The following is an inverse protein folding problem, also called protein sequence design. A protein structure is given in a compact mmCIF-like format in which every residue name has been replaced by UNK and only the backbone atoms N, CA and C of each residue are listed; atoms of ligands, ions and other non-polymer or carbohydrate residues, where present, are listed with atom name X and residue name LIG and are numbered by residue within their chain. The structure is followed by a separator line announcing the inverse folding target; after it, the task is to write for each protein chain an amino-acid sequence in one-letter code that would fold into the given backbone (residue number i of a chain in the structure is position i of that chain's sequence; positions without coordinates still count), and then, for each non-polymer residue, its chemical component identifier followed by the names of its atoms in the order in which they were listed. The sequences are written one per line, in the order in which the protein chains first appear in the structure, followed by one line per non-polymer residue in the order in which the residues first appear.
data_IF_688370149697
#
_entry.id   IF_688370149697
#
_cell.length_a   1.000
_cell.length_b   1.000
_cell.length_c   1.000
_cell.angle_alpha   90.00
_cell.angle_beta   90.00
_cell.angle_gamma   90.00
#
_symmetry.space_group_name_H-M   'P 1'
#
loop_
_entity.id
_entity.type
_entity.pdbx_description
1 polymer ?
#
# COMPACT_ATOMS: atom_id res chain seq x y z
N UNK A 1 24.34 -25.94 -29.78
CA UNK A 1 24.14 -24.55 -30.26
C UNK A 1 22.73 -24.03 -30.43
N UNK A 2 22.22 -23.59 -28.99
CA UNK A 2 21.42 -22.75 -28.23
C UNK A 2 20.83 -23.20 -27.34
N UNK A 3 20.26 -21.87 -26.49
CA UNK A 3 19.96 -22.24 -25.49
C UNK A 3 20.82 -21.46 -24.27
N UNK A 4 21.13 -19.69 -24.34
CA UNK A 4 21.54 -19.15 -23.07
C UNK A 4 21.53 -17.85 -23.30
N UNK A 5 19.87 -17.29 -23.31
CA UNK A 5 19.83 -16.18 -23.17
C UNK A 5 19.05 -15.98 -22.14
N UNK A 6 19.06 -14.61 -20.98
CA UNK A 6 18.62 -13.98 -19.97
C UNK A 6 18.58 -14.48 -18.81
N UNK A 7 19.96 -14.98 -18.09
CA UNK A 7 20.13 -14.26 -16.76
C UNK A 7 21.08 -13.46 -16.51
N UNK A 8 21.10 -11.94 -16.90
CA UNK A 8 22.59 -10.73 -16.93
C UNK A 8 22.36 -9.82 -17.07
N UNK A 9 21.23 -9.17 -16.39
CA UNK A 9 21.42 -7.78 -16.54
C UNK A 9 21.99 -7.47 -14.38
N UNK A 10 21.17 -7.71 -13.60
CA UNK A 10 21.62 -7.20 -11.98
C UNK A 10 23.63 -7.69 -11.98
N UNK A 11 23.88 -8.41 -12.56
CA UNK A 11 25.35 -8.90 -12.27
C UNK A 11 26.44 -8.21 -12.83
N UNK A 12 25.84 -7.66 -14.30
CA UNK A 12 26.55 -6.48 -15.29
C UNK A 12 27.03 -5.14 -14.61
N UNK A 13 25.90 -4.33 -13.95
CA UNK A 13 26.57 -3.37 -12.99
C UNK A 13 27.74 -3.97 -12.02
N UNK A 14 27.48 -5.02 -11.20
CA UNK A 14 28.93 -5.21 -10.24
C UNK A 14 29.55 -5.65 -11.12
N UNK A 15 29.72 -6.59 -12.01
CA UNK A 15 30.49 -6.83 -13.04
C UNK A 15 31.63 -5.95 -13.67
N UNK A 16 31.14 -4.27 -14.11
CA UNK A 16 31.38 -3.59 -14.49
C UNK A 16 32.44 -2.83 -13.58
N UNK A 17 31.90 -2.23 -12.22
CA UNK A 17 33.18 -2.34 -11.39
C UNK A 17 33.68 -2.83 -11.05
N UNK A 18 33.35 -4.03 -10.86
CA UNK A 18 35.05 -5.63 -11.07
C UNK A 18 35.86 -5.12 -11.28
N UNK A 19 35.61 -5.06 -12.94
CA UNK A 19 36.60 -4.97 -14.24
C UNK A 19 37.38 -3.39 -14.10
N UNK A 20 36.56 -2.32 -13.67
CA UNK A 20 37.35 -1.08 -13.23
C UNK A 20 38.39 -1.37 -11.99
N UNK A 21 38.22 -2.03 -11.20
CA UNK A 21 38.99 -2.41 -9.81
C UNK A 21 39.94 -3.17 -10.16
N UNK A 22 40.08 -4.36 -11.35
CA UNK A 22 40.37 -5.14 -11.50
C UNK A 22 41.95 -4.48 -12.24
N UNK A 23 41.72 -3.31 -13.10
CA UNK A 23 42.85 -2.69 -13.67
C UNK A 23 43.03 -1.72 -13.34
N UNK A 24 43.25 -1.17 -11.39
CA UNK A 24 43.54 -0.07 -11.38
C UNK A 24 44.57 -0.80 -10.09
N UNK A 25 44.16 -2.39 -9.98
CA UNK A 25 45.04 -3.35 -8.79
C UNK A 25 46.21 -3.63 -9.85
N UNK A 26 46.22 -3.46 -11.31
CA UNK A 26 47.28 -4.15 -11.53
C UNK A 26 48.83 -3.06 -11.71
N UNK A 27 48.47 -2.01 -10.97
CA UNK A 27 49.58 -0.99 -10.87
C UNK A 27 50.11 -1.05 -9.40
N UNK A 28 49.21 -1.42 -8.54
CA UNK A 28 49.81 -1.33 -6.81
C UNK A 28 49.90 -3.11 -6.82
N UNK A 29 50.56 -3.62 -6.43
CA UNK A 29 50.77 -5.12 -6.05
C UNK A 29 50.17 -5.84 -4.97
N UNK A 30 49.64 -7.05 -5.65
CA UNK A 30 48.79 -8.04 -5.23
C UNK A 30 48.08 -7.17 -3.85
N UNK A 31 47.06 -6.73 -3.95
CA UNK A 31 45.88 -6.98 -3.20
C UNK A 31 45.02 -8.27 -3.39
N UNK A 32 45.22 -8.82 -2.30
CA UNK A 32 43.98 -10.00 -1.94
C UNK A 32 42.92 -9.77 -1.82
N UNK A 33 42.23 -9.01 -2.32
CA UNK A 33 40.83 -8.55 -2.31
C UNK A 33 39.84 -9.97 -1.68
N UNK A 34 40.15 -9.92 0.07
CA UNK A 34 39.71 -11.04 0.54
C UNK A 34 37.59 -10.76 0.23
N UNK A 35 37.48 -11.94 -0.53
CA UNK A 35 35.86 -12.11 -1.11
C UNK A 35 35.35 -12.23 0.61
N UNK A 36 35.96 -13.02 1.17
CA UNK A 36 35.13 -13.15 2.68
C UNK A 36 34.82 -11.70 3.00
N UNK A 37 35.72 -10.63 2.86
CA UNK A 37 35.47 -9.19 3.22
C UNK A 37 34.06 -8.90 2.94
N UNK A 38 33.86 -8.71 1.64
CA UNK A 38 32.62 -8.61 1.08
C UNK A 38 31.30 -9.14 1.29
N UNK A 39 31.44 -10.73 1.67
CA UNK A 39 30.48 -11.53 1.94
C UNK A 39 30.33 -11.04 3.50
N UNK A 40 31.06 -10.51 4.50
CA UNK A 40 30.83 -10.32 5.74
C UNK A 40 30.73 -8.94 6.01
N UNK A 41 30.50 -8.13 4.21
CA UNK A 41 29.87 -6.80 4.35
C UNK A 41 28.33 -6.82 3.76
N UNK A 42 27.73 -7.97 3.04
CA UNK A 42 26.88 -8.34 2.70
C UNK A 42 26.06 -8.70 3.90
N UNK A 43 25.81 -8.08 5.60
CA UNK A 43 25.32 -8.16 6.33
C UNK A 43 23.70 -9.34 6.16
N UNK A 44 23.88 -10.50 6.51
CA UNK A 44 22.33 -11.23 6.50
C UNK A 44 21.06 -9.74 6.62
N UNK A 45 20.47 -9.58 6.22
CA UNK A 45 19.76 -8.27 6.59
C UNK A 45 18.63 -9.42 7.34
N UNK A 46 18.27 -8.69 8.52
CA UNK A 46 17.30 -9.33 9.26
C UNK A 46 15.73 -9.51 8.82
N UNK A 47 15.18 -10.84 8.44
CA UNK A 47 13.68 -11.24 7.96
C UNK A 47 13.13 -10.01 9.11
N UNK A 48 11.76 -9.79 8.36
CA UNK A 48 10.78 -8.84 9.43
C UNK A 48 9.58 -9.80 9.44
N UNK A 49 9.36 -9.93 10.52
CA UNK A 49 7.74 -10.65 10.98
C UNK A 49 6.79 -9.60 11.20
N UNK A 50 5.79 -9.80 10.70
CA UNK A 50 4.33 -9.71 11.10
C UNK A 50 4.22 -10.51 12.64
N UNK A 51 4.55 -9.99 13.64
CA UNK A 51 4.36 -10.26 14.87
C UNK A 51 2.81 -10.08 15.22
N UNK A 52 2.08 -9.28 15.34
CA UNK A 52 0.68 -8.87 15.40
C UNK A 52 -0.02 -7.98 14.37
N UNK A 53 -1.20 -7.50 14.19
CA UNK A 53 -2.06 -6.24 13.61
C UNK A 53 -3.33 -6.19 14.53
N UNK A 54 -3.70 -5.11 14.22
CA UNK A 54 -4.92 -4.58 14.70
C UNK A 54 -5.56 -3.63 14.07
N UNK A 55 -6.61 -3.25 14.14
CA UNK A 55 -7.55 -2.60 13.82
C UNK A 55 -8.97 -2.35 14.12
N UNK A 56 -9.54 -0.98 14.05
CA UNK A 56 -10.62 -0.88 14.61
C UNK A 56 -12.05 -0.70 13.51
N UNK A 57 -13.00 -1.13 13.94
CA UNK A 57 -14.26 -0.51 12.52
C UNK A 57 -13.85 0.51 11.92
N UNK A 58 -14.01 0.92 10.68
CA UNK A 58 -14.00 2.03 10.37
C UNK A 58 -15.60 2.77 10.45
N UNK A 59 -15.63 4.00 10.66
CA UNK A 59 -16.71 4.88 10.86
C UNK A 59 -16.66 6.04 10.18
N UNK A 60 -17.88 6.91 9.46
CA UNK A 60 -18.45 7.94 9.07
C UNK A 60 -17.58 9.19 9.94
N UNK A 61 -17.00 10.00 9.45
CA UNK A 61 -17.00 11.72 10.29
C UNK A 61 -18.17 12.07 11.01
N UNK A 62 -17.63 12.28 12.38
CA UNK A 62 -18.56 12.40 13.05
C UNK A 62 -19.49 11.41 14.43
N UNK A 63 -19.33 10.22 13.61
CA UNK A 63 -19.92 8.89 14.12
C UNK A 63 -18.89 8.38 15.44
N UNK A 64 -17.47 8.56 14.77
CA UNK A 64 -16.24 7.66 14.69
C UNK A 64 -15.79 8.33 16.44
N UNK A 65 -15.13 7.49 16.90
CA UNK A 65 -14.40 7.64 18.53
C UNK A 65 -13.58 8.76 18.06
N UNK A 66 -12.69 9.99 18.58
CA UNK A 66 -11.55 10.38 18.95
C UNK A 66 -10.42 9.43 18.29
N UNK A 67 -9.73 10.20 17.42
CA UNK A 67 -8.38 9.69 16.86
C UNK A 67 -7.45 8.99 17.86
N UNK A 68 -7.39 9.33 19.05
CA UNK A 68 -6.09 9.16 19.76
C UNK A 68 -7.14 7.64 20.38
N UNK A 69 -8.17 7.52 20.60
CA UNK A 69 -9.01 6.21 21.55
C UNK A 69 -8.81 4.77 19.88
N UNK A 70 -9.10 5.49 18.75
CA UNK A 70 -9.20 4.61 17.97
C UNK A 70 -7.44 3.90 17.75
N UNK A 71 -6.62 4.88 17.93
CA UNK A 71 -5.29 4.49 17.50
C UNK A 71 -4.93 3.58 19.07
N UNK A 72 -5.15 3.98 20.01
CA UNK A 72 -5.37 3.22 21.13
C UNK A 72 -5.49 2.09 20.73
N UNK A 73 -6.75 1.86 20.46
CA UNK A 73 -7.55 0.15 20.40
C UNK A 73 -6.77 -0.55 19.53
N UNK A 74 -6.31 0.02 18.39
CA UNK A 74 -5.36 -0.32 17.33
C UNK A 74 -4.26 -1.53 17.88
N UNK A 75 -3.58 -0.40 18.19
CA UNK A 75 -2.16 -0.60 19.24
C UNK A 75 -2.39 -1.79 19.92
N UNK A 76 -3.59 -1.77 21.06
CA UNK A 76 -3.93 -2.77 21.95
C UNK A 76 -4.43 -3.86 21.50
N UNK A 77 -5.07 -4.13 20.77
CA UNK A 77 -4.92 -4.95 19.08
C UNK A 77 -3.90 -5.95 19.20
N UNK A 78 -3.34 -5.19 18.42
CA UNK A 78 -2.50 -5.75 17.45
C UNK A 78 -0.93 -6.15 18.79
N UNK A 79 -1.23 -5.65 20.18
CA UNK A 79 0.20 -6.26 21.00
C UNK A 79 -0.78 -7.65 21.31
N UNK A 80 -2.39 -7.70 21.76
CA UNK A 80 -3.04 -8.78 22.04
C UNK A 80 -3.02 -10.19 21.15
N UNK A 81 -2.73 -9.62 19.96
CA UNK A 81 -2.72 -10.26 18.39
C UNK A 81 -0.75 -11.03 18.19
N UNK A 82 -0.23 -10.47 18.79
CA UNK A 82 1.05 -10.75 19.09
C UNK A 82 1.87 -11.36 20.33
N UNK A 83 0.85 -11.16 21.18
CA UNK A 83 0.89 -12.07 22.76
C UNK A 83 2.22 -11.06 23.34
N UNK A 84 2.22 -9.61 23.12
CA UNK A 84 3.83 -9.15 23.54
C UNK A 84 3.14 -7.97 24.29
N UNK A 85 4.05 -7.41 25.09
CA UNK A 85 3.48 -6.05 26.24
C UNK A 85 4.53 -4.87 25.27
N UNK A 86 3.81 -3.74 25.82
CA UNK A 86 3.97 -2.64 24.88
C UNK A 86 5.64 -2.28 25.48
N UNK A 87 5.87 -2.50 27.02
CA UNK A 87 7.60 -2.39 27.11
C UNK A 87 8.85 -3.33 26.16
N UNK A 88 8.11 -4.45 25.73
CA UNK A 88 9.16 -4.44 24.72
C UNK A 88 9.17 -4.22 23.12
N UNK A 89 8.63 -3.02 23.12
CA UNK A 89 8.29 -1.79 22.32
C UNK A 89 9.48 -0.96 22.04
N UNK A 90 10.47 -1.13 20.73
CA UNK A 90 11.74 -0.32 20.81
C UNK A 90 11.89 1.35 19.90
N UNK A 91 10.77 1.33 19.02
CA UNK A 91 10.99 2.43 18.14
C UNK A 91 8.94 2.20 17.74
N UNK A 92 8.54 3.26 17.25
CA UNK A 92 7.44 3.57 17.03
C UNK A 92 7.33 4.41 16.19
N UNK A 93 6.51 4.05 14.45
CA UNK A 93 6.07 5.27 13.83
C UNK A 93 4.80 5.18 13.43
N UNK A 94 4.21 6.80 13.84
CA UNK A 94 2.68 6.98 14.02
C UNK A 94 2.20 7.73 12.62
N UNK A 95 1.52 6.97 11.94
CA UNK A 95 1.16 7.75 10.38
C UNK A 95 -0.64 8.30 10.41
N UNK A 96 -0.60 9.93 10.58
CA UNK A 96 -1.85 10.29 9.78
C UNK A 96 -1.68 11.10 8.87
N UNK A 97 -2.88 12.12 8.54
CA UNK A 97 -2.66 13.55 7.08
C UNK A 97 -3.55 14.52 8.55
N UNK A 98 -4.71 14.32 8.37
CA UNK A 98 -5.00 15.37 9.24
C UNK A 98 -5.51 15.55 10.85
N UNK A 99 -4.11 15.91 11.65
CA UNK A 99 -3.53 16.17 12.87
C UNK A 99 -2.72 17.06 13.16
N UNK A 100 -2.79 17.69 14.55
CA UNK A 100 -1.65 18.52 14.57
C UNK A 100 -0.73 18.05 14.81
N UNK A 101 1.03 18.55 14.83
CA UNK A 101 2.01 18.20 15.58
C UNK A 101 1.60 17.13 16.52
N UNK A 102 2.18 15.94 16.91
CA UNK A 102 2.98 15.14 17.70
C UNK A 102 1.87 14.34 17.97
N UNK A 103 0.31 14.28 17.09
CA UNK A 103 -0.71 13.68 17.42
C UNK A 103 -0.21 12.06 17.70
N UNK A 104 0.76 11.25 17.07
CA UNK A 104 1.32 10.15 17.00
C UNK A 104 1.60 9.77 18.68
N UNK A 105 2.43 10.58 19.08
CA UNK A 105 2.69 10.92 20.80
C UNK A 105 1.69 10.85 21.85
N UNK A 106 0.77 11.14 21.27
CA UNK A 106 -0.67 11.57 22.38
C UNK A 106 -1.27 10.10 22.25
N UNK A 107 -1.45 9.41 20.79
CA UNK A 107 -1.66 8.43 20.72
C UNK A 107 -0.85 6.91 21.50
N UNK A 108 -0.04 6.99 21.17
CA UNK A 108 1.05 5.88 22.12
C UNK A 108 1.33 6.31 23.34
N UNK A 109 1.22 7.47 23.78
CA UNK A 109 1.09 7.60 25.47
C UNK A 109 -0.29 7.07 26.15
N UNK A 110 -1.16 6.57 25.65
CA UNK A 110 -2.79 5.97 26.36
C UNK A 110 -2.19 4.54 26.15
N UNK A 111 -1.07 3.99 25.18
CA UNK A 111 -0.41 2.91 25.57
C UNK A 111 0.36 2.80 26.51
N UNK A 112 1.52 3.55 27.02
CA UNK A 112 2.67 3.56 27.45
C UNK A 112 3.48 4.60 27.59
N UNK A 113 4.24 4.91 28.26
CA UNK A 113 5.07 6.01 28.35
C UNK A 113 7.00 5.41 28.23
N UNK A 114 7.31 4.39 27.56
CA UNK A 114 8.70 3.63 27.86
C UNK A 114 9.61 4.63 27.65
N UNK A 115 9.52 5.90 27.23
CA UNK A 115 10.94 6.54 26.61
C UNK A 115 10.84 6.59 25.19
N UNK A 116 10.63 5.63 24.31
CA UNK A 116 11.08 4.97 23.36
C UNK A 116 10.84 6.56 21.92
N UNK A 117 11.69 6.31 20.86
CA UNK A 117 11.60 7.53 19.37
C UNK A 117 10.29 7.13 19.43
N UNK A 118 9.44 7.86 18.96
CA UNK A 118 8.44 8.26 18.23
C UNK A 118 8.20 9.18 16.62
N UNK A 119 8.36 8.61 15.54
CA UNK A 119 8.84 9.09 14.54
C UNK A 119 6.86 9.61 13.90
N UNK A 120 6.85 10.63 13.53
CA UNK A 120 5.56 11.01 12.79
C UNK A 120 5.50 10.94 11.30
N UNK A 121 4.91 10.51 10.67
CA UNK A 121 4.71 10.02 9.33
C UNK A 121 3.84 10.64 8.44
N UNK A 122 4.20 11.16 6.86
CA UNK A 122 3.05 11.93 5.91
C UNK A 122 3.21 11.73 4.41
N UNK A 123 2.62 11.17 4.57
CA UNK A 123 2.87 10.71 3.06
C UNK A 123 1.07 11.07 2.16
N UNK A 124 0.38 11.44 2.66
CA UNK A 124 -0.94 11.11 2.10
C UNK A 124 -1.68 10.28 2.42
N UNK A 125 -2.46 9.60 1.77
CA UNK A 125 -3.43 8.20 1.30
C UNK A 125 -2.28 6.88 1.81
N UNK A 126 -0.73 7.06 1.49
CA UNK A 126 0.17 6.09 1.70
C UNK A 126 0.53 6.19 3.34
N UNK A 127 0.70 7.11 3.67
CA UNK A 127 0.90 7.26 4.87
C UNK A 127 0.99 6.22 6.25
N UNK A 128 0.27 5.49 6.20
CA UNK A 128 0.30 3.83 6.89
C UNK A 128 1.16 2.93 6.24
N UNK A 129 1.14 2.78 5.25
CA UNK A 129 2.59 2.06 4.40
C UNK A 129 3.67 2.32 4.62
N UNK A 130 3.82 4.17 4.38
CA UNK A 130 4.86 4.56 5.01
C UNK A 130 5.28 4.59 6.39
N UNK A 131 4.92 4.21 7.02
CA UNK A 131 5.01 4.01 8.88
C UNK A 131 5.55 2.34 8.90
N UNK A 132 4.87 1.98 7.98
CA UNK A 132 5.34 0.39 7.87
C UNK A 132 6.80 0.47 7.52
N UNK A 133 6.97 1.16 6.26
CA UNK A 133 8.15 0.73 5.22
C UNK A 133 9.36 1.36 6.52
N UNK A 134 9.43 2.74 7.20
CA UNK A 134 9.96 2.63 8.17
C UNK A 134 10.24 1.85 9.21
N UNK A 135 9.10 1.18 9.86
CA UNK A 135 9.70 0.09 10.52
C UNK A 135 10.09 -1.47 10.31
N UNK A 136 10.14 -1.19 9.28
CA UNK A 136 10.64 -2.92 8.33
C UNK A 136 11.70 -2.12 8.58
N UNK A 137 12.53 -0.85 7.66
CA UNK A 137 13.85 -0.71 7.53
C UNK A 137 14.58 -0.69 8.83
N UNK A 138 13.73 -0.50 9.63
CA UNK A 138 14.10 -0.36 11.72
C UNK A 138 14.88 -1.83 11.93
N UNK A 139 13.82 -2.73 11.60
CA UNK A 139 14.21 -4.09 11.73
C UNK A 139 14.88 -4.83 10.58
N UNK A 140 15.41 -4.57 9.34
CA UNK A 140 15.66 -4.64 8.32
C UNK A 140 17.19 -4.73 8.48
N UNK A 141 17.39 -3.33 9.40
CA UNK A 141 18.74 -3.26 9.13
C UNK A 141 19.22 -2.90 10.76
N UNK A 142 18.96 -3.68 11.21
CA UNK A 142 19.22 -4.28 13.01
C UNK A 142 19.26 -3.10 13.69
N UNK A 143 19.15 -1.60 13.90
CA UNK A 143 18.50 -0.68 14.61
C UNK A 143 17.70 -0.70 15.58
N UNK A 144 16.42 -1.78 15.76
CA UNK A 144 16.00 -2.22 16.40
C UNK A 144 15.32 -3.84 16.00
N UNK A 145 15.03 -4.53 16.93
CA UNK A 145 14.45 -5.93 17.07
C UNK A 145 12.64 -5.81 17.02
N UNK A 146 11.98 -4.64 17.72
CA UNK A 146 10.45 -4.75 17.92
C UNK A 146 10.31 -3.22 17.72
N UNK A 147 9.47 -3.09 16.77
CA UNK A 147 8.99 -2.15 16.21
C UNK A 147 7.41 -1.43 15.83
N UNK A 148 6.90 -0.44 16.44
CA UNK A 148 5.35 0.04 16.50
C UNK A 148 5.23 0.67 14.99
N UNK A 149 4.41 0.07 14.19
CA UNK A 149 3.69 0.99 13.40
C UNK A 149 2.13 1.23 13.56
N UNK A 150 1.87 2.52 13.65
CA UNK A 150 0.12 3.00 13.83
C UNK A 150 -0.08 4.14 12.97
N UNK A 151 -1.36 3.72 12.28
CA UNK A 151 -1.98 4.57 11.57
C UNK A 151 -3.33 4.88 11.90
N UNK A 152 -3.84 6.23 11.81
CA UNK A 152 -4.96 6.89 12.28
C UNK A 152 -5.44 8.23 11.46
N UNK A 153 -6.40 8.12 11.15
CA UNK A 153 -7.09 9.22 10.57
C UNK A 153 -8.60 9.58 11.14
N UNK A 154 -8.68 11.00 11.91
CA UNK A 154 -10.20 11.40 11.96
C UNK A 154 -10.65 12.74 10.88
N UNK A 155 -10.94 12.63 9.80
CA UNK A 155 -11.98 13.20 9.09
C UNK A 155 -12.71 13.93 9.31
N UNK A 156 -12.80 15.19 8.61
CA UNK A 156 -14.17 16.02 8.72
C UNK A 156 -15.05 15.79 7.64
N UNK A 157 -16.50 15.69 7.91
CA UNK A 157 -17.85 15.65 6.55
C UNK A 157 -16.89 16.41 5.31
N UNK A 158 -17.09 15.67 4.07
CA UNK A 158 -16.77 16.65 3.19
C UNK A 158 -15.55 15.64 2.58
N UNK A 159 -14.78 16.25 1.30
CA UNK A 159 -13.92 15.77 0.78
C UNK A 159 -12.46 16.25 1.15
N UNK A 160 -11.54 16.06 0.48
CA UNK A 160 -9.89 16.44 1.02
C UNK A 160 -9.89 17.75 0.57
N UNK A 161 -9.74 18.67 1.27
CA UNK A 161 -9.66 19.78 1.31
C UNK A 161 -8.11 20.66 1.73
N UNK A 162 -7.79 21.91 1.49
CA UNK A 162 -6.37 22.23 1.94
C UNK A 162 -6.29 22.37 3.26
N UNK A 163 -5.76 22.10 3.71
CA UNK A 163 -5.67 22.45 5.45
C UNK A 163 -5.05 24.12 5.91
N UNK A 164 -4.48 24.55 4.67
CA UNK A 164 -3.44 26.04 4.71
C UNK A 164 -3.80 26.54 3.49
N UNK A 165 -4.41 27.61 3.55
CA UNK A 165 -4.73 28.13 2.48
C UNK A 165 -3.74 30.17 2.04
N UNK A 166 -2.77 30.30 3.05
CA UNK A 166 -1.47 31.10 3.21
C UNK A 166 -0.18 30.98 2.70
N UNK A 167 -0.25 29.76 1.99
CA UNK A 167 1.42 28.84 1.69
C UNK A 167 1.06 28.61 0.58
N UNK A 168 2.17 28.09 -0.76
CA UNK A 168 1.97 27.31 -1.44
C UNK A 168 1.38 25.69 -1.26
N UNK A 169 0.00 25.35 -2.34
CA UNK A 169 -0.07 24.24 -2.36
C UNK A 169 0.55 22.94 -2.27
N UNK A 170 1.12 21.89 -1.67
CA UNK A 170 1.63 20.56 -2.92
C UNK A 170 1.29 20.16 -3.97
N UNK A 171 -0.21 20.84 -4.11
CA UNK A 171 -0.45 20.48 -5.60
C UNK A 171 -0.83 21.61 -6.80
N UNK A 172 0.01 22.28 -6.89
CA UNK A 172 -0.06 23.27 -7.57
C UNK A 172 0.65 22.70 -8.71
N UNK A 173 1.49 22.11 -9.14
CA UNK A 173 2.04 21.62 -10.13
C UNK A 173 0.97 20.09 -10.53
N UNK A 174 0.38 19.41 -10.04
CA UNK A 174 -0.39 18.80 -10.58
C UNK A 174 -1.88 19.30 -10.44
N UNK A 175 -2.11 20.50 -10.37
CA UNK A 175 -3.38 21.06 -10.50
C UNK A 175 -3.35 21.61 -12.07
N UNK A 176 -1.82 22.42 -12.43
CA UNK A 176 -1.73 22.93 -13.53
C UNK A 176 -1.42 22.06 -14.43
N UNK A 177 -0.70 20.92 -14.41
CA UNK A 177 -0.83 19.61 -15.12
C UNK A 177 -2.02 19.52 -15.46
N UNK A 178 -3.31 19.16 -14.48
CA UNK A 178 -4.70 18.36 -14.95
C UNK A 178 -5.53 19.72 -15.58
N UNK A 179 -5.05 20.84 -15.21
CA UNK A 179 -5.61 21.69 -16.23
C UNK A 179 -5.49 21.84 -17.73
N UNK A 180 -4.41 21.46 -17.72
CA UNK A 180 -4.19 21.40 -19.37
C UNK A 180 -4.10 20.55 -20.13
N UNK A 181 -4.91 19.51 -19.25
CA UNK A 181 -5.05 17.98 -20.18
C UNK A 181 -6.63 17.91 -19.70
N UNK A 182 -7.33 17.92 -18.73
CA UNK A 182 -8.34 17.43 -18.38
C UNK A 182 -9.83 18.84 -17.45
N UNK A 183 -10.32 19.37 -18.54
CA UNK A 183 -11.37 20.19 -17.95
C UNK A 183 -12.65 20.00 -17.16
N UNK A 184 -12.84 19.84 -15.83
CA UNK A 184 -13.33 19.58 -14.74
C UNK A 184 -13.65 20.59 -13.55
N UNK A 185 -15.31 21.25 -13.47
CA UNK A 185 -15.43 21.68 -12.60
C UNK A 185 -15.39 20.84 -10.66
N UNK A 186 -15.12 19.54 -11.09
CA UNK A 186 -14.95 18.52 -9.81
C UNK A 186 -14.01 18.78 -9.08
N UNK A 187 -13.94 17.94 -7.58
CA UNK A 187 -13.68 18.52 -6.62
C UNK A 187 -12.06 17.91 -6.88
N UNK A 188 -11.18 18.17 -6.70
CA UNK A 188 -9.51 17.89 -6.71
C UNK A 188 -9.23 16.73 -6.98
N UNK A 189 -9.58 15.84 -6.15
CA UNK A 189 -9.24 13.90 -5.93
C UNK A 189 -10.36 13.22 -7.30
N UNK A 190 -11.27 13.74 -7.32
CA UNK A 190 -12.68 13.49 -8.43
C UNK A 190 -11.95 13.71 -9.97
N UNK A 191 -11.56 14.81 -9.83
CA UNK A 191 -10.95 15.80 -11.06
C UNK A 191 -9.31 14.89 -11.89
N UNK A 192 -8.70 14.44 -10.85
CA UNK A 192 -7.72 13.14 -10.86
C UNK A 192 -7.86 12.36 -11.40
N UNK A 193 -8.55 11.40 -10.66
CA UNK A 193 -8.78 10.11 -10.86
C UNK A 193 -9.82 9.66 -12.18
N UNK A 194 -10.87 10.74 -11.91
CA UNK A 194 -12.19 10.48 -13.15
C UNK A 194 -10.94 10.79 -14.58
N UNK A 195 -10.20 12.03 -14.44
CA UNK A 195 -9.80 12.19 -15.46
C UNK A 195 -8.54 11.10 -16.24
N UNK A 196 -8.11 10.54 -15.23
CA UNK A 196 -7.19 9.16 -15.59
C UNK A 196 -8.02 8.07 -16.14
N UNK A 197 -9.40 8.17 -15.73
CA UNK A 197 -10.22 7.03 -15.91
C UNK A 197 -10.33 7.40 -17.66
N UNK A 198 -11.10 8.75 -17.79
CA UNK A 198 -11.18 9.25 -18.52
C UNK A 198 -9.87 8.85 -20.39
N UNK A 199 -9.04 9.43 -19.60
CA UNK A 199 -7.61 9.13 -20.29
C UNK A 199 -7.62 7.27 -20.67
N UNK A 200 -8.12 6.63 -20.20
CA UNK A 200 -8.13 5.27 -20.18
C UNK A 200 -9.16 4.72 -21.15
N UNK A 201 -10.76 5.09 -21.07
CA UNK A 201 -11.50 5.05 -22.00
C UNK A 201 -11.44 5.38 -23.39
N UNK A 202 -10.11 6.81 -23.42
CA UNK A 202 -10.20 7.51 -24.73
C UNK A 202 -9.11 6.39 -25.51
N UNK A 203 -8.60 5.72 -24.71
CA UNK A 203 -6.94 4.67 -25.13
C UNK A 203 -7.34 3.56 -25.61
N UNK A 204 -8.08 3.02 -24.82
CA UNK A 204 -8.56 1.64 -24.34
C UNK A 204 -9.66 1.00 -24.88
N UNK A 205 -11.01 2.19 -24.86
CA UNK A 205 -12.40 1.81 -25.03
C UNK A 205 -12.96 1.16 -23.66
N UNK A 206 -12.31 1.36 -22.50
CA UNK A 206 -13.35 1.15 -21.48
C UNK A 206 -14.49 1.94 -21.04
N UNK A 207 -15.69 1.32 -20.80
CA UNK A 207 -16.98 1.80 -20.51
C UNK A 207 -16.99 2.11 -18.76
N UNK A 208 -17.72 3.02 -18.79
CA UNK A 208 -18.22 3.22 -17.01
C UNK A 208 -18.94 2.31 -16.64
N UNK A 209 -19.42 0.91 -17.10
CA UNK A 209 -20.02 -0.19 -16.73
C UNK A 209 -18.66 -0.44 -16.34
N UNK A 210 -17.87 -0.90 -16.69
CA UNK A 210 -15.98 -1.58 -16.09
C UNK A 210 -16.06 -0.88 -14.66
N UNK A 211 -16.26 0.70 -14.33
CA UNK A 211 -15.93 0.63 -13.63
C UNK A 211 -17.23 0.94 -12.25
N UNK A 212 -18.46 0.46 -12.62
CA UNK A 212 -19.04 0.15 -12.10
C UNK A 212 -18.99 -1.50 -11.50
N UNK A 213 -19.21 -2.16 -12.37
CA UNK A 213 -18.59 -3.71 -12.04
C UNK A 213 -17.41 -4.28 -11.21
N UNK A 214 -16.45 -2.77 -10.82
CA UNK A 214 -15.24 -3.14 -9.60
C UNK A 214 -15.81 -2.34 -8.24
N UNK A 215 -16.98 -1.50 -8.61
CA UNK A 215 -17.41 -0.58 -7.44
C UNK A 215 -18.43 -2.24 -6.59
N UNK A 216 -19.16 -2.68 -7.73
CA UNK A 216 -19.91 -3.92 -7.20
C UNK A 216 -19.68 -4.76 -6.90
N UNK A 217 -17.89 -5.24 -7.01
CA UNK A 217 -17.09 -6.19 -6.50
C UNK A 217 -16.97 -6.11 -4.71
N UNK A 218 -16.51 -4.52 -4.94
CA UNK A 218 -15.63 -3.88 -3.40
C UNK A 218 -17.03 -3.99 -2.43
N UNK A 219 -18.26 -3.85 -2.68
CA UNK A 219 -19.05 -3.90 -2.02
C UNK A 219 -19.79 -5.40 -1.80
N UNK A 220 -19.84 -6.53 -3.09
CA UNK A 220 -19.82 -7.87 -2.01
C UNK A 220 -18.81 -8.50 -1.54
N UNK A 221 -17.34 -7.98 -1.69
CA UNK A 221 -16.27 -8.58 -0.78
C UNK A 221 -16.58 -7.68 0.77
N UNK A 222 -17.10 -6.48 0.53
CA UNK A 222 -16.89 -6.24 1.99
C UNK A 222 -18.41 -6.56 3.20
N UNK A 223 -19.39 -7.45 2.58
CA UNK A 223 -20.58 -7.90 3.28
C UNK A 223 -19.57 -8.98 4.16
N UNK A 224 -18.77 -9.46 4.51
CA UNK A 224 -18.19 -10.38 5.31
C UNK A 224 -17.31 -9.70 6.19
N UNK A 225 -16.65 -8.48 5.78
CA UNK A 225 -15.62 -7.78 6.74
C UNK A 225 -16.92 -7.05 7.36
N UNK A 226 -16.57 -7.33 9.25
CA UNK A 226 -17.09 -6.64 9.97
C UNK A 226 -16.80 -5.46 10.60
N UNK A 227 -15.07 -5.12 9.89
CA UNK A 227 -14.63 -4.01 10.06
C UNK A 227 -14.62 -2.82 9.15
N UNK A 228 -15.76 -3.11 8.30
CA UNK A 228 -15.94 -2.20 7.17
C UNK A 228 -17.17 -1.25 6.96
N UNK A 229 -16.93 -0.36 6.42
CA UNK A 229 -17.85 1.20 6.42
C UNK A 229 -19.05 0.55 6.03
N UNK A 230 -19.06 0.16 4.72
CA UNK A 230 -19.99 -0.38 3.87
C UNK A 230 -20.36 -1.84 3.86
N UNK A 231 -21.38 -2.23 4.38
CA UNK A 231 -21.26 -3.92 3.88
C UNK A 231 -22.57 -3.66 3.49
N UNK A 232 -23.51 -3.38 2.86
CA UNK A 232 -24.33 -3.60 1.98
C UNK A 232 -23.88 -3.74 0.35
N UNK A 233 -24.42 -5.21 -0.38
CA UNK A 233 -24.11 -5.44 -1.51
C UNK A 233 -24.83 -4.14 -2.80
N UNK A 234 -24.23 -4.07 -3.69
CA UNK A 234 -24.28 -2.69 -4.55
C UNK A 234 -24.10 -3.50 -6.32
N UNK A 235 -25.62 -3.65 -6.97
CA UNK A 235 -25.67 -4.40 -8.22
C UNK A 235 -24.96 -3.00 -9.07
N UNK A 236 -24.12 -3.56 -10.54
CA UNK A 236 -23.54 -2.79 -11.22
C UNK A 236 -24.71 -1.34 -11.63
N UNK A 237 -25.94 -2.04 -11.55
CA UNK A 237 -27.28 -0.52 -11.95
C UNK A 237 -27.40 0.23 -10.57
N UNK A 238 -27.36 -0.25 -9.36
CA UNK A 238 -27.37 0.63 -8.39
C UNK A 238 -26.06 2.06 -8.40
N UNK A 239 -24.74 1.12 -8.79
CA UNK A 239 -23.62 2.22 -9.08
C UNK A 239 -23.83 3.47 -10.14
N UNK A 240 -24.44 2.70 -11.90
CA UNK A 240 -24.62 3.73 -12.11
C UNK A 240 -25.92 4.53 -12.15
N UNK A 241 -26.56 4.09 -11.78
CA UNK A 241 -27.84 5.04 -11.31
C UNK A 241 -27.24 6.18 -10.20
N UNK A 242 -26.20 5.98 -9.77
CA UNK A 242 -26.08 6.43 -8.53
C UNK A 242 -25.74 8.30 -8.99
N UNK A 243 -25.89 9.68 -8.55
CA UNK A 243 -25.35 10.95 -9.32
C UNK A 243 -24.26 10.56 -9.68
N UNK A 244 -24.27 11.52 -11.08
CA UNK A 244 -23.00 11.88 -11.98
C UNK A 244 -22.18 13.05 -10.90
N UNK A 245 -21.06 12.61 -11.24
CA UNK A 245 -20.16 13.70 -10.43
C UNK A 245 -18.96 14.13 -11.71
N UNK A 246 -18.75 13.38 -12.73
CA UNK A 246 -18.08 13.56 -14.05
C UNK A 246 -18.65 13.13 -14.89
N UNK A 247 -19.70 14.01 -16.05
CA UNK A 247 -20.82 13.41 -16.69
C UNK A 247 -19.98 12.16 -17.83
N UNK A 248 -20.72 11.01 -17.92
CA UNK A 248 -20.47 9.94 -19.00
C UNK A 248 -18.88 8.62 -18.32
N UNK A 249 -18.31 9.74 -16.69
CA UNK A 249 -16.88 8.90 -16.35
C UNK A 249 -17.18 8.44 -15.37
N UNK A 250 -17.60 9.53 -14.55
CA UNK A 250 -17.68 8.85 -12.82
C UNK A 250 -19.05 9.00 -12.02
N UNK A 251 -19.56 8.30 -11.16
CA UNK A 251 -20.80 8.64 -10.92
C UNK A 251 -20.24 8.22 -9.42
N UNK A 252 -21.01 9.37 -8.21
CA UNK A 252 -21.12 9.06 -6.73
C UNK A 252 -19.97 7.88 -6.44
N UNK A 253 -20.87 6.84 -6.40
CA UNK A 253 -20.67 5.36 -6.10
C UNK A 253 -19.20 5.07 -6.04
N UNK A 254 -19.00 5.31 -7.30
CA UNK A 254 -17.01 5.01 -7.64
C UNK A 254 -16.25 5.40 -7.54
N UNK A 255 -16.79 6.28 -6.08
CA UNK A 255 -15.60 7.21 -5.25
C UNK A 255 -15.50 6.57 -3.76
N UNK A 256 -14.31 6.06 -2.90
CA UNK A 256 -14.63 5.96 -1.47
C UNK A 256 -14.86 7.01 -0.64
N UNK A 257 -15.94 6.97 0.46
CA UNK A 257 -16.14 7.86 1.35
C UNK A 257 -15.28 8.36 2.30
N UNK A 258 -15.17 9.83 2.60
CA UNK A 258 -14.64 10.13 4.06
C UNK A 258 -14.75 9.41 5.04
N UNK A 259 -14.07 8.95 5.79
CA UNK A 259 -13.99 7.41 6.82
C UNK A 259 -12.66 8.40 7.67
N UNK A 260 -13.11 7.90 9.18
CA UNK A 260 -12.26 7.88 10.64
C UNK A 260 -12.21 6.01 10.49
N UNK A 261 -11.09 5.91 11.29
CA UNK A 261 -10.28 4.62 11.89
C UNK A 261 -8.84 5.21 12.17
N UNK A 262 -8.72 3.58 12.58
CA UNK A 262 -7.50 3.25 12.58
C UNK A 262 -6.32 1.78 12.61
N UNK A 263 -5.28 1.41 12.55
CA UNK A 263 -4.73 0.20 12.50
C UNK A 263 -3.65 0.46 12.72
N UNK A 264 -2.95 -0.46 13.04
CA UNK A 264 -1.69 -1.06 13.78
C UNK A 264 -0.68 -2.56 13.44
N UNK A 265 0.84 -2.50 13.14
CA UNK A 265 1.45 -3.30 12.83
C UNK A 265 2.36 -3.50 14.43
N UNK A 266 2.94 -4.62 14.62
CA UNK A 266 3.70 -4.91 15.33
C UNK A 266 4.82 -5.79 14.44
N UNK A 267 6.15 -5.41 14.28
CA UNK A 267 7.31 -5.80 13.32
C UNK A 267 8.60 -6.49 14.45
N UNK A 268 8.61 -7.20 14.00
CA UNK A 268 9.78 -8.12 14.92
C UNK A 268 11.12 -9.10 13.84
N UNK A 269 12.20 -8.59 14.43
CA UNK A 269 12.81 -9.39 14.11
C UNK A 269 12.82 -11.27 13.91
N UNK A 270 13.41 -11.83 13.50
CA UNK A 270 12.82 -13.47 13.19
C UNK A 270 13.63 -13.66 14.82
N UNK A 271 15.08 -13.19 15.25
CA UNK A 271 15.52 -13.44 16.39
C UNK A 271 14.75 -13.51 17.31
N UNK A 272 13.92 -12.18 17.03
CA UNK A 272 13.16 -11.80 18.33
C UNK A 272 12.05 -12.71 18.65
N UNK A 273 11.39 -13.15 17.25
CA UNK A 273 10.56 -13.58 17.54
C UNK A 273 10.61 -14.80 18.27
N UNK A 274 11.87 -15.67 17.56
CA UNK A 274 12.27 -16.93 18.20
C UNK A 274 12.29 -16.51 19.95
N UNK A 275 13.26 -15.95 20.33
CA UNK A 275 13.29 -14.83 21.70
C UNK A 275 12.09 -15.56 22.24
N UNK A 276 10.82 -14.83 22.09
CA UNK A 276 10.04 -14.17 22.45
C UNK A 276 8.44 -15.33 22.26
N UNK A 277 8.99 -16.75 21.36
CA UNK A 277 7.64 -17.06 21.02
C UNK A 277 7.23 -16.97 20.53
N UNK A 278 6.86 -15.61 19.41
CA UNK A 278 6.23 -15.05 18.35
C UNK A 278 5.96 -15.88 17.12
N UNK A 279 4.75 -15.87 16.99
CA UNK A 279 4.34 -16.53 15.72
C UNK A 279 5.36 -15.63 14.93
N UNK A 280 6.09 -16.90 13.38
CA UNK A 280 6.86 -16.18 12.34
C UNK A 280 5.85 -16.59 11.20
N UNK A 281 4.95 -16.90 11.25
CA UNK A 281 4.04 -17.18 9.84
C UNK A 281 3.71 -15.86 8.85
N UNK A 282 3.92 -14.57 8.81
CA UNK A 282 3.62 -13.69 8.08
C UNK A 282 5.18 -12.78 8.19
N UNK A 283 6.04 -12.82 6.90
CA UNK A 283 7.31 -12.17 6.62
C UNK A 283 7.03 -10.94 5.50
N UNK A 284 7.52 -9.98 5.69
CA UNK A 284 7.52 -8.87 4.29
C UNK A 284 8.93 -9.53 3.82
N UNK A 285 8.80 -10.11 2.55
CA UNK A 285 9.77 -10.29 2.24
C UNK A 285 10.40 -9.50 1.22
N UNK A 286 9.99 -8.42 0.39
CA UNK A 286 10.16 -7.44 -0.74
C UNK A 286 8.98 -6.42 -0.24
N UNK A 287 9.57 -4.86 -0.34
CA UNK A 287 8.66 -3.46 -0.03
C UNK A 287 9.98 -2.30 -0.88
N UNK A 288 9.11 -1.31 -1.00
CA UNK A 288 9.68 -0.35 -1.73
C UNK A 288 8.95 0.75 -1.89
N UNK A 289 9.36 1.63 -1.80
CA UNK A 289 8.89 3.05 -2.32
C UNK A 289 9.26 4.17 -2.99
N UNK A 290 8.37 4.50 -4.20
CA UNK A 290 8.69 5.54 -5.16
C UNK A 290 8.13 6.40 -4.67
N UNK A 291 8.49 7.89 -5.56
CA UNK A 291 8.27 9.18 -5.56
C UNK A 291 7.85 9.21 -6.98
N UNK A 292 6.86 10.39 -7.16
CA UNK A 292 6.69 10.92 -9.18
C UNK A 292 7.77 11.02 -9.72
N UNK A 293 7.78 10.41 -11.39
CA UNK A 293 9.02 10.82 -12.00
C UNK A 293 8.68 11.70 -13.14
N UNK A 294 9.45 11.93 -13.91
CA UNK A 294 9.21 13.25 -14.67
C UNK A 294 8.16 12.74 -15.60
N UNK A 295 7.88 11.91 -16.23
CA UNK A 295 6.51 11.30 -16.85
C UNK A 295 5.51 11.98 -16.15
N UNK A 296 4.91 11.84 -14.44
CA UNK A 296 3.87 12.24 -14.23
C UNK A 296 3.40 13.81 -15.02
N UNK A 297 4.53 14.61 -15.22
CA UNK A 297 4.27 16.07 -15.39
C UNK A 297 4.17 16.12 -17.01
N UNK A 298 5.11 16.05 -18.03
CA UNK A 298 5.64 15.62 -19.02
C UNK A 298 5.08 14.87 -20.38
N UNK A 299 4.31 13.69 -19.59
CA UNK A 299 3.98 12.79 -20.47
C UNK A 299 2.61 13.43 -21.09
N UNK A 300 1.53 14.71 -20.66
CA UNK A 300 0.57 15.07 -20.57
C UNK A 300 -0.30 13.94 -20.62
N UNK A 301 -0.66 13.13 -20.18
CA UNK A 301 -1.86 11.75 -19.72
C UNK A 301 -2.27 11.53 -17.85
N UNK A 302 -3.24 11.85 -17.37
CA UNK A 302 -3.88 11.79 -16.76
C UNK A 302 -3.81 10.16 -16.06
N UNK A 303 -3.16 9.21 -16.40
CA UNK A 303 -2.71 8.21 -15.59
C UNK A 303 -1.54 8.28 -14.93
N UNK A 304 -0.28 9.05 -15.95
CA UNK A 304 0.39 9.24 -15.32
C UNK A 304 0.81 10.02 -13.87
N UNK A 305 -0.48 11.11 -14.27
CA UNK A 305 -0.85 12.29 -12.58
C UNK A 305 -1.26 11.26 -11.61
N UNK A 306 -1.91 10.37 -11.81
CA UNK A 306 -2.29 9.40 -10.44
C UNK A 306 -1.18 8.12 -10.14
N UNK A 307 -0.10 8.52 -11.24
CA UNK A 307 0.97 7.48 -10.49
C UNK A 307 1.37 6.43 -11.36
N UNK A 308 0.63 5.73 -12.18
CA UNK A 308 0.71 5.16 -13.08
C UNK A 308 2.37 4.39 -12.99
N UNK A 309 3.01 4.99 -13.38
CA UNK A 309 4.51 4.55 -13.84
C UNK A 309 5.22 4.10 -12.52
N UNK A 310 4.82 5.42 -11.27
CA UNK A 310 5.44 5.14 -9.84
C UNK A 310 4.72 3.92 -9.68
N UNK A 311 3.45 2.99 -9.88
CA UNK A 311 3.26 1.61 -9.75
C UNK A 311 4.01 0.82 -9.87
N UNK A 312 3.84 0.92 -11.55
CA UNK A 312 4.84 -0.22 -12.22
C UNK A 312 6.37 -0.31 -11.56
N UNK A 313 7.16 0.75 -11.32
CA UNK A 313 8.42 0.82 -10.93
C UNK A 313 8.31 0.12 -9.85
N UNK A 314 7.45 0.82 -8.76
CA UNK A 314 8.02 -0.03 -7.59
C UNK A 314 7.36 -1.19 -7.45
N UNK A 315 6.02 -1.80 -8.21
CA UNK A 315 6.05 -3.20 -8.16
C UNK A 315 6.92 -4.39 -8.79
N UNK A 316 7.70 -4.14 -10.18
CA UNK A 316 8.45 -4.54 -11.05
C UNK A 316 10.05 -4.60 -10.00
N UNK A 317 9.98 -3.31 -8.84
CA UNK A 317 11.30 -3.60 -7.83
C UNK A 317 11.11 -4.35 -6.89
N UNK A 318 9.62 -4.72 -6.33
CA UNK A 318 9.34 -5.58 -5.00
C UNK A 318 9.66 -7.15 -5.90
N UNK A 319 9.27 -7.43 -7.20
CA UNK A 319 9.14 -8.77 -7.33
C UNK A 319 10.51 -9.18 -8.23
N UNK A 320 11.22 -8.28 -8.65
CA UNK A 320 12.76 -8.15 -8.56
C UNK A 320 13.64 -8.87 -7.19
N UNK A 321 13.25 -8.42 -6.20
CA UNK A 321 13.91 -8.41 -5.07
C UNK A 321 12.77 -9.88 -4.32
N UNK A 322 11.77 -10.08 -4.29
CA UNK A 322 11.15 -11.28 -4.40
C UNK A 322 11.81 -12.62 -4.96
N UNK A 323 11.97 -12.25 -6.13
CA UNK A 323 12.56 -12.56 -7.34
C UNK A 323 11.24 -14.05 -7.77
N UNK A 324 9.86 -12.99 -8.08
CA UNK A 324 8.16 -13.80 -8.65
C UNK A 324 8.31 -12.71 -9.32
N UNK A 325 7.04 -13.18 -9.94
CA UNK A 325 6.25 -12.85 -11.02
C UNK A 325 5.02 -12.16 -10.54
N UNK A 326 4.03 -11.41 -10.92
CA UNK A 326 2.52 -11.22 -10.65
C UNK A 326 1.75 -12.19 -10.87
N UNK A 327 1.83 -13.15 -11.23
CA UNK A 327 1.40 -14.46 -11.16
C UNK A 327 1.42 -15.58 -10.67
N UNK A 328 2.79 -15.13 -9.50
CA UNK A 328 2.95 -15.69 -8.24
C UNK A 328 1.98 -15.43 -6.89
N UNK A 329 0.94 -14.38 -7.27
CA UNK A 329 0.36 -13.39 -6.35
C UNK A 329 -0.82 -14.23 -6.32
N UNK A 330 -1.26 -14.33 -5.19
CA UNK A 330 -2.35 -14.97 -4.60
C UNK A 330 -3.97 -14.20 -4.11
N UNK A 331 -3.21 -13.18 -3.44
CA UNK A 331 -4.45 -11.78 -3.08
C UNK A 331 -3.28 -10.57 -2.49
N UNK A 332 -4.46 -9.56 -3.54
CA UNK A 332 -3.94 -8.26 -3.28
C UNK A 332 -4.76 -7.09 -2.60
N UNK A 333 -4.47 -6.40 -1.61
CA UNK A 333 -5.38 -4.85 -1.64
C UNK A 333 -4.33 -4.06 -1.93
N UNK A 334 -4.89 -3.54 -3.10
CA UNK A 334 -4.38 -1.84 -3.73
C UNK A 334 -5.81 -0.86 -3.39
N UNK A 335 -5.25 0.30 -3.84
CA UNK A 335 -5.36 1.39 -3.30
C UNK A 335 -6.57 1.84 -4.40
N UNK A 336 -7.94 1.16 -4.27
CA UNK A 336 -8.88 1.44 -4.64
C UNK A 336 -9.75 2.90 -4.47
N UNK A 337 -8.74 3.89 -4.09
CA UNK A 337 -9.53 5.08 -3.72
C UNK A 337 -10.89 5.81 -4.53
N UNK A 338 -10.70 5.37 -6.11
CA UNK A 338 -12.07 5.29 -7.26
C UNK A 338 -11.30 4.03 -7.34
N UNK A 339 -12.90 3.57 -8.04
CA UNK A 339 -13.12 2.10 -8.95
C UNK A 339 -11.69 2.29 -10.47
N UNK A 340 -11.57 3.94 -10.70
CA UNK A 340 -10.98 4.31 -11.85
C UNK A 340 -9.25 4.02 -11.69
N UNK A 341 -9.10 4.26 -10.33
CA UNK A 341 -7.69 3.71 -9.95
C UNK A 341 -7.82 2.29 -9.90
N UNK A 342 -8.64 1.63 -9.27
CA UNK A 342 -8.17 0.22 -9.21
C UNK A 342 -8.07 -0.08 -10.30
N UNK A 343 -8.59 0.08 -11.74
CA UNK A 343 -8.78 -0.52 -12.90
C UNK A 343 -7.11 -0.39 -13.62
N UNK A 344 -6.72 0.78 -13.36
CA UNK A 344 -5.47 1.23 -13.67
C UNK A 344 -4.25 0.78 -12.64
N UNK A 345 -4.53 0.07 -11.66
CA UNK A 345 -3.65 -0.51 -10.66
C UNK A 345 -3.17 -1.35 -10.89
N UNK A 346 -4.20 -2.27 -11.76
CA UNK A 346 -4.24 -3.60 -12.26
C UNK A 346 -3.48 -4.56 -13.44
N UNK A 347 -3.01 -3.02 -14.29
CA UNK A 347 -2.08 -3.11 -15.10
C UNK A 347 -1.01 -2.71 -15.05
N UNK A 348 -0.69 -1.08 -14.09
CA UNK A 348 0.46 -0.69 -13.20
C UNK A 348 0.72 -1.84 -12.19
N UNK A 349 0.36 -2.80 -11.94
CA UNK A 349 1.30 -4.02 -10.70
C UNK A 349 1.33 -5.72 -11.74
N UNK A 350 1.00 -5.22 -13.08
CA UNK A 350 1.12 -6.28 -14.09
C UNK A 350 0.57 -7.43 -13.68
N UNK A 351 -0.70 -6.97 -13.15
CA UNK A 351 -1.70 -8.36 -12.90
C UNK A 351 -2.75 -8.60 -14.17
N UNK A 352 -2.58 -7.98 -15.21
CA UNK A 352 -3.39 -7.92 -16.25
C UNK A 352 -2.22 -6.88 -17.41
N UNK A 353 -2.01 -7.07 -18.64
CA UNK A 353 -1.50 -6.22 -19.18
C UNK A 353 -1.75 -5.29 -20.11
N UNK A 354 -1.33 -3.59 -20.37
CA UNK A 354 -1.58 -2.84 -20.30
C UNK A 354 -3.03 -2.74 -21.28
N UNK A 355 -3.61 -1.64 -21.50
CA UNK A 355 -4.94 -2.10 -22.07
C UNK A 355 -5.84 -3.51 -21.91
N UNK A 356 -5.14 -4.22 -20.59
CA UNK A 356 -6.21 -5.63 -20.80
C UNK A 356 -7.08 -5.73 -19.17
N UNK A 357 -7.19 -4.74 -18.84
CA UNK A 357 -8.27 -4.57 -17.74
C UNK A 357 -9.64 -4.66 -17.72
N UNK A 358 -9.98 -4.49 -19.02
CA UNK A 358 -11.69 -4.83 -19.26
C UNK A 358 -11.71 -6.06 -19.46
N UNK A 359 -11.07 -6.65 -19.97
CA UNK A 359 -11.04 -8.45 -20.10
C UNK A 359 -10.75 -9.37 -18.86
N UNK A 360 -9.57 -8.40 -18.19
CA UNK A 360 -9.51 -8.78 -16.83
C UNK A 360 -10.88 -9.00 -15.48
N UNK A 361 -11.43 -7.87 -16.03
CA UNK A 361 -12.69 -7.41 -15.04
C UNK A 361 -13.89 -8.75 -15.50
N UNK A 362 -14.29 -8.34 -16.75
CA UNK A 362 -15.40 -9.23 -17.53
C UNK A 362 -15.13 -10.76 -17.25
N UNK A 363 -13.71 -11.44 -17.41
CA UNK A 363 -13.57 -12.90 -17.09
C UNK A 363 -13.78 -12.82 -15.36
N UNK A 364 -13.68 -12.05 -14.30
CA UNK A 364 -13.82 -12.21 -13.02
C UNK A 364 -12.15 -12.48 -12.64
N UNK A 365 -11.05 -12.27 -12.89
CA UNK A 365 -9.91 -12.57 -12.78
C UNK A 365 -9.57 -11.71 -11.79
N UNK A 366 -10.12 -10.93 -11.30
CA UNK A 366 -9.59 -9.61 -10.35
C UNK A 366 -10.57 -10.49 -8.75
N UNK A 367 -11.32 -11.41 -9.04
CA UNK A 367 -11.86 -11.72 -7.53
C UNK A 367 -12.34 -13.34 -7.17
N UNK A 368 -13.11 -13.68 -6.11
CA UNK A 368 -13.04 -14.97 -5.73
C UNK A 368 -13.24 -16.19 -7.06
N UNK A 369 -12.21 -17.15 -7.03
CA UNK A 369 -12.56 -18.40 -8.76
C UNK A 369 -11.48 -17.81 -9.56
N UNK A 370 -11.42 -16.23 -9.53
CA UNK A 370 -10.37 -15.77 -11.20
C UNK A 370 -8.73 -15.98 -10.82
N UNK A 371 -8.11 -15.64 -11.29
CA UNK A 371 -6.75 -15.64 -11.39
C UNK A 371 -5.89 -14.70 -9.96
N UNK A 372 -6.96 -13.63 -9.42
CA UNK A 372 -6.24 -13.45 -8.21
C UNK A 372 -7.50 -12.40 -7.21
N UNK A 373 -7.27 -12.63 -6.00
CA UNK A 373 -8.16 -11.87 -5.65
C UNK A 373 -7.88 -10.56 -4.65
N UNK A 374 -8.30 -9.90 -5.77
CA UNK A 374 -8.06 -8.26 -5.08
C UNK A 374 -9.06 -7.40 -4.28
N UNK A 375 -8.65 -6.75 -3.39
CA UNK A 375 -9.16 -6.17 -2.01
C UNK A 375 -10.33 -7.48 -1.34
N UNK A 376 -10.21 -8.08 -0.94
CA UNK A 376 -11.10 -9.14 -0.07
C UNK A 376 -11.69 -8.77 1.05
N UNK A 377 -11.41 -7.48 1.48
CA UNK A 377 -11.81 -6.72 2.57
C UNK A 377 -13.13 -5.96 2.23
N UNK A 378 -13.34 -5.93 1.24
CA UNK A 378 -13.91 -4.65 0.38
C UNK A 378 -13.65 -3.45 0.19
N UNK A 379 -12.04 -3.22 -0.18
CA UNK A 379 -10.71 -2.11 -0.10
C UNK A 379 -11.45 -0.72 0.26
N UNK A 380 -10.80 0.26 -0.54
CA UNK A 380 -11.20 1.88 0.03
C UNK A 380 -12.87 2.22 -0.46
N UNK A 381 -12.64 1.43 -1.09
CA UNK A 381 -14.43 1.76 -1.83
C UNK A 381 -15.23 1.17 -0.92
N UNK A 382 -15.25 0.52 -0.15
CA UNK A 382 -16.60 -0.55 0.93
C UNK A 382 -16.10 -0.48 2.35
N UNK A 383 -14.44 -0.71 2.79
CA UNK A 383 -14.33 -0.73 3.72
C UNK A 383 -14.24 0.39 4.27
N UNK A 384 -13.60 1.68 3.28
CA UNK A 384 -13.12 2.89 3.95
C UNK A 384 -11.77 3.25 3.97
N UNK A 385 -11.76 4.69 4.01
CA UNK A 385 -10.33 5.23 3.40
C UNK A 385 -9.88 6.43 4.75
N UNK A 386 -9.85 5.45 5.64
CA UNK A 386 -8.80 6.50 6.64
C UNK A 386 -7.43 6.86 6.46
N UNK A 387 -7.29 8.34 5.85
CA UNK A 387 -5.81 8.26 5.11
C UNK A 387 -4.41 7.51 5.75
N UNK A 388 -4.42 7.64 6.66
CA UNK A 388 -3.01 7.70 8.03
C UNK A 388 -3.00 6.14 8.06
N UNK A 389 -4.55 5.26 8.04
CA UNK A 389 -4.75 3.89 8.49
C UNK A 389 -4.50 3.35 7.20
N UNK A 390 -5.09 3.51 6.15
CA UNK A 390 -5.10 2.69 5.09
C UNK A 390 -4.48 1.63 4.82
N UNK A 391 -3.13 1.89 4.79
CA UNK A 391 -2.01 1.19 4.26
C UNK A 391 -1.89 0.00 5.12
N UNK A 392 -2.13 0.28 6.69
CA UNK A 392 -1.76 -0.55 7.92
C UNK A 392 -3.41 -1.52 8.35
N UNK A 393 -4.30 -0.63 7.33
CA UNK A 393 -5.76 -1.68 7.85
C UNK A 393 -5.39 -3.21 6.60
N UNK A 394 -4.64 -2.34 5.29
CA UNK A 394 -4.51 -3.30 4.14
C UNK A 394 -3.41 -4.23 4.88
N UNK A 395 -2.65 -4.24 5.43
CA UNK A 395 -1.60 -5.13 6.43
C UNK A 395 -2.34 -6.20 7.16
N UNK A 396 -3.13 -5.46 8.07
CA UNK A 396 -4.04 -6.40 8.90
C UNK A 396 -5.14 -7.50 7.55
N UNK A 397 -5.46 -6.80 6.61
CA UNK A 397 -6.10 -7.89 6.02
C UNK A 397 -5.19 -9.36 5.40
N UNK A 398 -4.33 -8.72 4.59
CA UNK A 398 -3.01 -9.50 4.35
C UNK A 398 -2.77 -9.96 5.51
N UNK A 399 -2.21 -9.78 6.38
CA UNK A 399 -1.36 -10.92 7.36
C UNK A 399 -2.69 -11.89 8.28
N UNK A 400 -4.14 -11.09 8.06
CA UNK A 400 -4.87 -12.49 7.79
C UNK A 400 -5.25 -13.83 6.88
N UNK A 401 -5.47 -13.01 5.75
CA UNK A 401 -5.31 -14.07 4.44
C UNK A 401 -4.39 -14.95 4.52
N UNK A 402 -2.79 -14.53 4.64
CA UNK A 402 -1.62 -15.11 4.93
C UNK A 402 -1.35 -16.52 6.04
N UNK A 403 -2.32 -16.07 7.02
CA UNK A 403 -2.61 -16.58 8.43
C UNK A 403 -3.62 -17.91 8.18
N UNK A 404 -4.89 -17.77 7.67
CA UNK A 404 -5.50 -18.43 7.28
C UNK A 404 -6.68 -17.93 8.36
N UNK A 405 -6.74 -17.01 8.81
CA UNK A 405 -7.62 -16.63 9.84
C UNK A 405 -8.79 -15.39 9.23
N UNK A 406 -8.85 -14.98 7.94
CA UNK A 406 -9.37 -13.77 7.76
C UNK A 406 -11.17 -14.42 7.50
N UNK A 407 -11.48 -15.58 8.19
CA UNK A 407 -12.76 -16.42 7.72
C UNK A 407 -14.20 -15.76 6.69
N UNK A 408 -14.70 -15.61 6.84
CA UNK A 408 -15.67 -15.88 5.42
C UNK A 408 -14.95 -15.07 4.03
N UNK A 409 -13.77 -14.05 4.70
CA UNK A 409 -13.22 -13.42 3.37
C UNK A 409 -11.65 -14.16 2.86
N UNK A 410 -11.77 -15.66 3.48
CA UNK A 410 -10.54 -16.41 3.40
C UNK A 410 -10.30 -16.31 1.54
N UNK A 411 -9.50 -16.02 0.83
CA UNK A 411 -8.69 -16.56 -0.18
C UNK A 411 -7.80 -18.19 0.34
N UNK A 412 -8.70 -19.08 -0.27
CA UNK A 412 -7.84 -20.39 -0.09
C UNK A 412 -6.74 -20.49 -0.60
N UNK A 413 -5.72 -21.20 0.07
CA UNK A 413 -4.36 -21.58 -0.28
C UNK A 413 -3.70 -20.73 -0.37
N UNK A 414 -3.89 -19.32 -0.08
CA UNK A 414 -3.01 -17.84 0.50
C UNK A 414 -1.80 -18.19 1.00
N UNK A 415 -0.07 -17.44 -0.42
CA UNK A 415 1.00 -18.06 0.69
C UNK A 415 1.35 -16.96 -0.19
N UNK A 416 1.19 -15.92 -1.24
CA UNK A 416 1.92 -14.53 -1.66
C UNK A 416 0.80 -13.78 -1.49
N UNK A 417 1.36 -12.30 -0.93
CA UNK A 417 0.23 -11.18 -0.70
C UNK A 417 0.46 -10.57 -0.92
N UNK A 418 0.18 -9.21 -2.15
CA UNK A 418 0.83 -8.12 -2.32
C UNK A 418 0.28 -7.14 -1.70
N UNK A 419 0.80 -5.86 -1.57
CA UNK A 419 0.26 -4.67 -1.06
C UNK A 419 0.13 -3.44 -1.73
N UNK A 420 -0.60 -2.70 -2.23
CA UNK A 420 0.12 -1.44 -3.11
C UNK A 420 -0.86 -0.28 -1.96
N UNK A 421 -0.21 0.57 -1.78
CA UNK A 421 -0.94 2.19 -1.17
C UNK A 421 0.03 3.35 -1.66
N UNK A 422 -0.80 3.99 -2.50
CA UNK A 422 -0.99 5.12 -3.29
C UNK A 422 -1.30 6.34 -2.28
N UNK A 423 -0.29 7.38 -2.34
CA UNK A 423 -0.45 8.74 -1.88
C UNK A 423 -0.51 9.80 -3.35
N UNK A 424 -1.45 10.05 -3.19
CA UNK A 424 -1.22 11.78 -3.77
C UNK A 424 -0.34 12.86 -3.57
N UNK A 425 0.36 13.67 -4.86
CA UNK A 425 1.80 14.40 -4.14
C UNK A 425 2.76 13.32 -3.89
N UNK A 426 3.02 12.05 -4.76
CA UNK A 426 3.89 11.63 -4.87
C UNK A 426 4.72 10.30 -3.89
N UNK A 427 3.55 9.95 -3.30
CA UNK A 427 4.13 8.39 -2.84
C UNK A 427 3.55 6.91 -2.91
N UNK A 428 4.01 6.00 -3.23
CA UNK A 428 3.80 4.77 -3.87
C UNK A 428 3.96 3.79 -3.02
N UNK A 429 4.11 3.40 -1.98
CA UNK A 429 4.19 1.73 -1.30
C UNK A 429 3.48 0.75 -1.90
N UNK A 430 4.39 -0.30 -2.40
CA UNK A 430 4.13 -1.71 -2.48
C UNK A 430 5.29 -2.69 -1.31
N UNK A 431 4.34 -3.70 -1.04
CA UNK A 431 5.15 -4.23 -0.12
C UNK A 431 4.54 -5.71 -0.10
N UNK A 432 5.38 -7.11 -0.64
CA UNK A 432 5.15 -8.62 -0.62
C UNK A 432 5.25 -9.03 0.41
N UNK A 433 4.33 -9.88 0.99
CA UNK A 433 4.15 -10.72 2.07
C UNK A 433 3.84 -12.27 1.51
N UNK A 434 4.70 -13.07 2.18
CA UNK A 434 4.95 -14.54 2.20
C UNK A 434 4.77 -15.30 3.56
N UNK A 435 3.93 -16.04 2.87
CA UNK A 435 3.53 -17.03 4.22
C UNK A 435 4.86 -17.94 4.62
N UNK A 436 5.66 -18.05 5.84
CA UNK A 436 6.35 -18.90 6.15
C UNK A 436 5.78 -20.34 6.49
N UNK A 437 6.48 -21.42 5.25
CA UNK A 437 6.29 -22.93 6.18
C UNK A 437 7.09 -22.79 7.16
N UNK A 438 6.42 -23.43 8.63
CA UNK A 438 6.35 -23.50 9.07
C UNK A 438 7.46 -25.03 9.74
#
# INVERSE_FOLDING_TARGET
VSNCRIKCFSKIKTCLIFVQFLAIGSQYGSLSLDLQFWEGMMQDQNKTIIAGVGMVPFGKPGASAPYDEMGEQAIRSALSDAGLGFELIEQAYAGYVYGDSTCGQKVIYKVGMTGIPVVNVNNNCSTGSSALYLARQAIEHGIVDCALAVGFEQMNPGALGSVFDDRPSPFDAFDAACDDIFESDAPLALRYFGGAGKSHMDKYGTEISDFAKIRAKASRHAVNNPLALFRTELSEGDVLQSPEMIPGVMTRLMACPPTCGAAAAILVSEKFAKKHGVSTQVQIVAQTMKTDFPSTFEARDMMQLVGYDMTGAAASEVYEQAGIGPEDVDVVELHDCFAHNELITYEGLGLCPQGGAQKFIADGDNSYGGQVVTNPSGGLLSKGHPLGATGLAQCYELTHQLRGTAQARQVEGARTALQHNLGLGGACVVTLYQKQVS
#
